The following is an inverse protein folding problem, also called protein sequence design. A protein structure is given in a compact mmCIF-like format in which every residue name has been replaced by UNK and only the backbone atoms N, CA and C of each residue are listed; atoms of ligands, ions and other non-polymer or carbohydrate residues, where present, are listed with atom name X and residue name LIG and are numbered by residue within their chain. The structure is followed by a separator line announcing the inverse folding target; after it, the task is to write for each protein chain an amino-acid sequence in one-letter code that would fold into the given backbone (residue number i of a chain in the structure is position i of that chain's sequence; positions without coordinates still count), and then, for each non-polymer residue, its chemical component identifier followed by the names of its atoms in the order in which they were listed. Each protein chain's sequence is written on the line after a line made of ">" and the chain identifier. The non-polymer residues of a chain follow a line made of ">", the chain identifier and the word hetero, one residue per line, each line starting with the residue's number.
data_IF_247476651176
#
_entry.id   IF_247476651176
#
_cell.length_a   1.000
_cell.length_b   1.000
_cell.length_c   1.000
_cell.angle_alpha   90.00
_cell.angle_beta   90.00
_cell.angle_gamma   90.00
#
_symmetry.space_group_name_H-M   'P 1'
#
loop_
_entity.id
_entity.type
_entity.pdbx_description
1 polymer ?
#
# COMPACT_ATOMS: atom_id res chain seq x y z
N UNK A 1 -10.08 29.67 -20.81
CA UNK A 1 -9.22 29.74 -21.03
C UNK A 1 -8.03 30.05 -20.14
N UNK A 2 -8.80 30.92 -19.04
CA UNK A 2 -7.48 30.87 -17.71
C UNK A 2 -7.10 29.77 -17.07
N UNK A 3 -8.20 28.42 -16.49
CA UNK A 3 -7.35 27.66 -15.61
C UNK A 3 -6.94 26.53 -16.19
N UNK A 4 -6.30 25.59 -15.53
CA UNK A 4 -5.28 24.79 -16.19
C UNK A 4 -6.20 23.46 -16.34
N UNK A 5 -7.81 23.27 -15.51
CA UNK A 5 -8.16 22.02 -15.26
C UNK A 5 -9.80 22.54 -15.10
N UNK A 6 -10.83 21.67 -14.96
CA UNK A 6 -11.89 21.73 -14.87
C UNK A 6 -13.13 20.69 -13.36
N UNK A 7 -13.02 21.10 -12.59
CA UNK A 7 -13.79 19.95 -11.70
C UNK A 7 -15.14 20.23 -12.20
N UNK A 8 -15.95 18.89 -12.02
CA UNK A 8 -17.41 18.45 -12.33
C UNK A 8 -17.40 18.28 -10.77
N UNK A 9 -18.59 18.89 -10.19
CA UNK A 9 -19.06 18.35 -8.97
C UNK A 9 -20.13 17.26 -9.15
N UNK A 10 -20.41 16.33 -7.93
CA UNK A 10 -21.38 15.25 -8.00
C UNK A 10 -22.56 15.54 -8.83
N UNK A 11 -23.19 16.95 -8.59
CA UNK A 11 -24.90 17.60 -8.52
C UNK A 11 -24.86 17.04 -10.21
N UNK A 12 -23.69 17.11 -10.48
CA UNK A 12 -24.20 17.73 -12.39
C UNK A 12 -23.72 16.12 -12.92
N UNK A 13 -23.10 15.41 -12.43
CA UNK A 13 -22.80 14.04 -13.31
C UNK A 13 -23.89 13.18 -13.79
N UNK A 14 -24.91 13.70 -13.99
CA UNK A 14 -26.26 13.51 -15.31
C UNK A 14 -25.92 14.49 -16.19
N UNK A 15 -25.90 15.69 -15.93
CA UNK A 15 -26.07 16.17 -17.03
C UNK A 15 -24.94 16.01 -18.28
N UNK A 16 -25.00 15.35 -18.93
CA UNK A 16 -24.43 14.78 -20.19
C UNK A 16 -23.70 16.06 -20.96
N UNK A 17 -24.68 17.19 -21.68
CA UNK A 17 -24.36 18.13 -22.06
C UNK A 17 -23.70 19.23 -21.55
N UNK A 18 -23.31 19.38 -20.54
CA UNK A 18 -22.12 20.20 -19.33
C UNK A 18 -21.01 19.55 -19.70
N UNK A 19 -20.92 18.25 -19.54
CA UNK A 19 -19.58 16.84 -19.60
C UNK A 19 -19.05 17.13 -21.10
N UNK A 20 -19.78 17.48 -22.16
CA UNK A 20 -19.45 17.45 -23.70
C UNK A 20 -18.86 18.59 -23.75
N UNK A 21 -19.37 19.72 -23.01
CA UNK A 21 -19.09 21.22 -23.35
C UNK A 21 -17.61 20.95 -22.46
N UNK A 22 -17.34 20.95 -21.10
CA UNK A 22 -16.34 20.84 -20.81
C UNK A 22 -15.09 20.01 -21.21
N UNK A 23 -15.63 18.94 -21.94
CA UNK A 23 -14.55 17.70 -22.66
C UNK A 23 -13.90 18.66 -23.54
N UNK A 24 -14.39 19.51 -24.23
CA UNK A 24 -14.48 19.31 -25.50
C UNK A 24 -13.16 21.42 -25.56
N UNK A 25 -13.60 21.43 -24.25
CA UNK A 25 -12.29 22.67 -23.99
C UNK A 25 -11.06 22.10 -23.99
N UNK A 26 -10.69 20.32 -24.03
CA UNK A 26 -9.27 19.70 -24.23
C UNK A 26 -8.45 20.09 -22.87
N UNK A 27 -9.29 20.40 -21.65
CA UNK A 27 -8.47 20.90 -20.62
C UNK A 27 -8.42 19.35 -19.46
N UNK A 28 -7.95 18.82 -18.72
CA UNK A 28 -8.24 18.07 -17.62
C UNK A 28 -9.38 17.91 -17.21
N UNK A 29 -10.30 17.09 -17.00
CA UNK A 29 -11.57 17.12 -16.36
C UNK A 29 -11.42 16.37 -14.71
N UNK A 30 -11.91 16.84 -13.59
CA UNK A 30 -12.02 16.11 -12.87
C UNK A 30 -13.31 16.03 -12.30
N UNK A 31 -13.97 14.44 -12.13
CA UNK A 31 -15.09 14.45 -12.24
C UNK A 31 -15.43 13.24 -10.83
N UNK A 32 -16.34 14.48 -9.77
CA UNK A 32 -16.53 14.00 -8.60
C UNK A 32 -18.08 13.00 -8.92
N UNK A 33 -18.04 11.55 -8.43
CA UNK A 33 -19.12 10.90 -8.19
C UNK A 33 -19.65 10.37 -7.21
N UNK A 34 -20.11 11.18 -6.41
CA UNK A 34 -21.07 11.07 -4.97
C UNK A 34 -22.91 11.03 -5.89
N UNK A 35 -23.55 10.53 -4.95
CA UNK A 35 -24.86 10.74 -5.12
C UNK A 35 -25.19 9.88 -6.31
N UNK A 36 -24.48 8.92 -7.01
CA UNK A 36 -24.45 8.05 -8.06
C UNK A 36 -24.38 7.01 -8.01
N UNK A 37 -25.35 5.89 -8.85
CA UNK A 37 -24.85 4.51 -9.53
C UNK A 37 -23.52 4.29 -10.16
N UNK A 38 -23.34 3.23 -10.34
CA UNK A 38 -22.37 2.73 -11.17
C UNK A 38 -22.71 3.12 -13.00
N UNK A 39 -23.73 3.16 -13.20
CA UNK A 39 -24.21 3.41 -14.34
C UNK A 39 -23.83 5.17 -14.96
N UNK A 40 -24.59 6.08 -14.02
CA UNK A 40 -24.61 6.97 -13.70
C UNK A 40 -23.02 7.37 -14.31
N UNK A 41 -21.97 6.77 -13.80
CA UNK A 41 -20.79 7.11 -13.88
C UNK A 41 -19.99 6.69 -14.60
N UNK A 42 -20.66 5.36 -15.53
CA UNK A 42 -20.02 5.01 -16.87
C UNK A 42 -20.77 5.94 -17.69
N UNK A 43 -21.92 6.41 -17.86
CA UNK A 43 -22.14 7.24 -18.72
C UNK A 43 -21.56 8.99 -18.79
N UNK A 44 -21.22 9.30 -17.78
CA UNK A 44 -20.43 10.41 -17.41
C UNK A 44 -19.13 10.36 -18.03
N UNK A 45 -18.25 9.23 -17.47
CA UNK A 45 -17.03 8.58 -17.87
C UNK A 45 -16.98 8.59 -18.84
N UNK A 46 -17.82 7.91 -19.68
CA UNK A 46 -17.51 7.70 -21.59
C UNK A 46 -18.10 8.82 -22.61
N UNK A 47 -18.96 10.01 -21.98
CA UNK A 47 -19.13 11.04 -22.25
C UNK A 47 -18.08 11.79 -22.33
N UNK A 48 -16.81 11.55 -21.19
CA UNK A 48 -15.87 12.95 -21.53
C UNK A 48 -14.72 12.36 -22.24
N UNK A 49 -14.53 10.89 -22.09
CA UNK A 49 -13.59 10.14 -22.74
C UNK A 49 -14.14 9.78 -23.89
N UNK A 50 -15.03 10.10 -24.66
CA UNK A 50 -15.45 10.00 -26.20
C UNK A 50 -14.62 11.08 -27.16
N UNK A 51 -14.46 12.35 -26.34
CA UNK A 51 -14.00 13.54 -26.50
C UNK A 51 -13.01 13.72 -26.15
N UNK A 52 -11.94 13.69 -24.86
CA UNK A 52 -11.50 14.54 -24.07
C UNK A 52 -10.78 13.14 -23.45
N UNK A 53 -9.18 12.56 -23.19
CA UNK A 53 -8.77 11.30 -22.60
C UNK A 53 -8.11 12.12 -21.08
N UNK A 54 -7.85 13.07 -21.03
CA UNK A 54 -7.32 13.64 -20.08
C UNK A 54 -8.57 13.56 -18.56
N UNK A 55 -8.65 12.48 -17.63
CA UNK A 55 -9.90 12.64 -16.98
C UNK A 55 -9.57 11.94 -15.63
N UNK A 56 -9.65 12.80 -14.14
CA UNK A 56 -9.73 12.78 -12.80
C UNK A 56 -10.85 11.98 -12.61
N UNK A 57 -11.12 10.63 -12.12
CA UNK A 57 -12.21 10.11 -11.43
C UNK A 57 -12.28 9.90 -9.85
N UNK A 58 -13.10 11.04 -9.35
CA UNK A 58 -13.22 10.72 -7.80
C UNK A 58 -14.27 9.98 -7.12
N UNK A 59 -13.83 8.88 -6.28
CA UNK A 59 -15.28 8.30 -5.28
C UNK A 59 -15.05 9.50 -4.58
N UNK A 60 -16.34 9.63 -4.43
CA UNK A 60 -17.16 10.35 -3.45
C UNK A 60 -18.40 10.48 -2.75
N UNK A 61 -18.69 10.34 -1.29
CA UNK A 61 -19.86 10.23 -0.55
C UNK A 61 -20.25 11.38 -0.12
N UNK A 62 -21.23 11.85 -0.93
CA UNK A 62 -22.08 13.62 -0.33
C UNK A 62 -22.86 13.91 0.49
N UNK A 63 -22.21 13.43 1.77
CA UNK A 63 -22.68 13.58 2.84
C UNK A 63 -21.22 15.08 3.60
N UNK A 64 -22.07 15.79 3.97
CA UNK A 64 -21.57 17.14 4.51
C UNK A 64 -21.46 17.26 5.88
N UNK A 65 -21.67 15.94 7.05
CA UNK A 65 -22.03 15.94 7.79
C UNK A 65 -20.55 15.90 9.20
N UNK A 66 -19.47 16.06 8.95
CA UNK A 66 -18.27 15.94 9.51
C UNK A 66 -18.22 14.21 10.83
N UNK A 67 -19.29 13.88 10.17
CA UNK A 67 -19.84 12.72 11.26
C UNK A 67 -18.48 11.16 11.33
N UNK A 68 -18.32 10.75 12.38
CA UNK A 68 -17.42 10.06 12.51
C UNK A 68 -17.78 8.72 11.96
N UNK A 69 -19.43 8.48 11.98
CA UNK A 69 -20.57 7.52 11.31
C UNK A 69 -20.42 7.34 10.02
N UNK A 70 -19.79 8.55 9.57
CA UNK A 70 -19.93 8.19 8.23
C UNK A 70 -19.29 7.92 7.01
N UNK A 71 -17.82 7.38 7.76
CA UNK A 71 -17.16 6.53 7.78
C UNK A 71 -17.59 4.91 6.69
N UNK A 72 -18.69 4.82 7.41
CA UNK A 72 -19.19 3.73 6.97
C UNK A 72 -19.79 3.79 5.62
N UNK A 73 -19.60 5.03 4.78
CA UNK A 73 -20.48 5.08 4.02
C UNK A 73 -19.63 5.60 2.58
N UNK A 74 -18.40 5.71 2.89
CA UNK A 74 -17.33 6.51 2.17
C UNK A 74 -17.07 5.37 0.61
N UNK A 75 -16.97 3.50 1.63
CA UNK A 75 -16.73 2.96 0.55
C UNK A 75 -15.75 3.01 -0.53
N UNK A 76 -14.24 3.06 0.22
CA UNK A 76 -12.99 3.04 -0.67
C UNK A 76 -12.77 2.42 -2.02
N UNK A 77 -13.12 0.78 -1.46
CA UNK A 77 -12.99 -0.23 -2.26
C UNK A 77 -13.84 0.26 -3.55
N UNK A 78 -14.46 1.08 -4.09
CA UNK A 78 -14.68 1.67 -4.93
C UNK A 78 -13.85 1.96 -5.95
N UNK A 79 -13.03 2.67 -5.35
CA UNK A 79 -11.82 2.77 -6.68
C UNK A 79 -11.07 1.03 -7.06
N UNK A 80 -11.13 0.28 -6.34
CA UNK A 80 -10.47 -0.59 -7.02
C UNK A 80 -11.60 -1.22 -8.69
N UNK A 81 -12.93 -0.75 -8.36
CA UNK A 81 -14.18 -1.09 -9.32
C UNK A 81 -13.49 0.01 -10.32
N UNK A 82 -13.57 1.12 -10.15
CA UNK A 82 -12.93 2.42 -11.06
C UNK A 82 -11.21 2.28 -11.39
N UNK A 83 -10.54 1.38 -10.95
CA UNK A 83 -8.94 1.11 -10.96
C UNK A 83 -9.37 0.51 -12.50
N UNK A 84 -10.50 -1.29 -12.70
CA UNK A 84 -10.75 -2.38 -13.30
C UNK A 84 -11.70 -1.50 -14.83
N UNK A 85 -12.57 -1.17 -14.38
CA UNK A 85 -13.60 -0.20 -15.25
C UNK A 85 -12.71 0.57 -16.56
N UNK A 86 -12.14 1.40 -15.63
CA UNK A 86 -11.74 2.68 -16.54
C UNK A 86 -9.83 2.96 -16.43
N UNK A 87 -9.08 1.86 -16.35
CA UNK A 87 -7.88 1.37 -16.64
C UNK A 87 -6.77 3.02 -16.93
N UNK A 88 -7.10 3.68 -17.87
CA UNK A 88 -6.99 4.71 -18.33
C UNK A 88 -7.31 6.21 -17.89
N UNK A 89 -7.91 6.37 -16.71
CA UNK A 89 -8.62 7.25 -15.72
C UNK A 89 -7.45 7.55 -14.52
N UNK A 90 -7.11 8.62 -13.97
CA UNK A 90 -6.35 8.89 -13.01
C UNK A 90 -7.47 8.78 -12.03
N UNK A 91 -7.38 8.01 -10.88
CA UNK A 91 -7.94 7.96 -9.81
C UNK A 91 -8.15 8.80 -8.52
N UNK A 92 -9.40 9.36 -8.01
CA UNK A 92 -9.07 10.19 -6.81
C UNK A 92 -10.18 10.22 -6.05
N UNK A 93 -10.09 10.64 -4.87
CA UNK A 93 -10.99 10.99 -3.64
C UNK A 93 -11.53 12.36 -3.13
N UNK A 94 -12.85 12.51 -3.70
CA UNK A 94 -13.46 13.61 -2.65
C UNK A 94 -14.23 13.46 -1.19
N UNK A 95 -13.04 13.60 -0.46
CA UNK A 95 -13.86 13.56 1.25
C UNK A 95 -14.33 14.61 2.09
N UNK A 96 -14.90 14.27 2.21
CA UNK A 96 -15.97 15.05 3.98
C UNK A 96 -15.97 14.65 4.90
N UNK A 97 -14.93 13.42 5.20
CA UNK A 97 -14.65 12.63 6.48
C UNK A 97 -13.44 13.77 7.65
N UNK A 98 -13.79 13.76 8.86
CA UNK A 98 -12.47 14.04 9.91
C UNK A 98 -11.71 13.33 9.78
N UNK A 99 -10.25 13.92 9.88
CA UNK A 99 -9.30 13.25 10.14
C UNK A 99 -8.59 12.55 8.74
N UNK A 100 -7.60 11.42 8.78
CA UNK A 100 -6.43 10.82 7.80
C UNK A 100 -7.24 10.01 7.31
N UNK A 101 -7.59 9.30 8.13
CA UNK A 101 -7.80 7.65 7.97
C UNK A 101 -8.64 7.52 6.05
N UNK A 102 -9.48 8.36 5.88
CA UNK A 102 -10.20 7.99 4.20
C UNK A 102 -9.09 8.50 3.30
N UNK A 103 -8.07 9.53 3.71
CA UNK A 103 -7.31 10.15 2.04
C UNK A 103 -6.64 9.39 2.07
N UNK A 104 -5.86 8.80 3.62
CA UNK A 104 -4.61 7.91 3.30
C UNK A 104 -5.07 6.43 3.00
N UNK A 105 -6.12 6.00 3.28
CA UNK A 105 -7.35 4.84 2.60
C UNK A 105 -6.86 4.74 1.26
N UNK A 106 -7.50 6.03 0.50
CA UNK A 106 -7.60 6.15 -0.81
C UNK A 106 -6.45 6.15 -1.35
N UNK A 107 -5.16 6.47 -0.89
CA UNK A 107 -3.96 6.08 -1.88
C UNK A 107 -3.11 5.28 -1.73
N UNK A 108 -3.62 4.62 -0.66
CA UNK A 108 -3.17 2.64 -0.33
C UNK A 108 -3.85 2.31 -1.86
N UNK A 109 -5.20 2.42 -2.47
CA UNK A 109 -5.77 1.56 -2.85
C UNK A 109 -5.81 2.57 -4.34
N UNK A 110 -4.48 3.41 -4.64
CA UNK A 110 -4.34 3.59 -5.53
C UNK A 110 -4.85 5.06 -6.18
N UNK A 111 -5.26 5.93 -5.50
CA UNK A 111 -5.92 7.20 -5.33
C UNK A 111 -4.59 8.09 -5.54
N UNK A 112 -4.69 9.26 -6.93
CA UNK A 112 -3.40 9.89 -6.90
C UNK A 112 -4.21 11.50 -6.93
N UNK A 113 -5.15 11.90 -6.69
CA UNK A 113 -6.04 12.92 -6.17
C UNK A 113 -6.90 12.90 -4.98
N UNK A 114 -6.30 14.10 -4.09
CA UNK A 114 -7.33 14.10 -2.66
C UNK A 114 -8.27 15.32 -2.71
N UNK A 115 -8.98 15.67 -2.67
CA UNK A 115 -9.82 17.22 -2.29
C UNK A 115 -10.98 16.96 -1.24
N UNK A 116 -10.08 17.87 -0.13
CA UNK A 116 -11.37 17.80 1.20
C UNK A 116 -11.63 19.59 1.24
N UNK A 117 -12.62 19.25 2.12
CA UNK A 117 -12.58 20.84 2.08
C UNK A 117 -11.81 21.90 3.09
N UNK A 118 -11.88 22.87 2.87
CA UNK A 118 -10.12 23.96 3.41
C UNK A 118 -10.98 25.24 4.31
N UNK A 119 -10.39 25.37 5.22
CA UNK A 119 -10.57 26.55 6.22
C UNK A 119 -9.67 27.04 6.93
N UNK A 120 -9.68 28.43 7.25
CA UNK A 120 -8.35 29.13 8.20
C UNK A 120 -8.98 28.47 9.57
N UNK A 121 -10.11 28.55 9.88
CA UNK A 121 -10.55 28.78 11.17
C UNK A 121 -12.08 28.04 10.92
N UNK A 122 -12.55 26.61 11.85
CA UNK A 122 -13.78 25.86 11.81
C UNK A 122 -15.22 26.69 12.12
N UNK A 123 -14.59 27.89 13.45
CA UNK A 123 -15.69 28.41 13.85
C UNK A 123 -16.67 29.73 12.93
N UNK A 124 -15.86 29.76 11.84
CA UNK A 124 -16.47 30.70 11.23
C UNK A 124 -17.38 30.37 10.55
N UNK A 125 -18.59 31.01 9.80
CA UNK A 125 -20.05 31.79 10.02
C UNK A 125 -20.15 30.92 8.28
N UNK A 126 -20.52 29.76 8.27
CA UNK A 126 -20.87 29.18 7.09
C UNK A 126 -21.44 27.22 7.12
N UNK A 127 -22.40 26.39 6.06
CA UNK A 127 -22.04 25.85 6.22
C UNK A 127 -21.32 24.42 6.34
N UNK A 128 -20.02 24.73 5.67
CA UNK A 128 -18.44 23.73 5.57
C UNK A 128 -17.49 24.30 6.23
N UNK A 129 -17.63 25.46 7.17
CA UNK A 129 -16.36 25.79 7.99
C UNK A 129 -16.51 24.76 8.77
N UNK A 130 -17.32 24.21 9.46
CA UNK A 130 -17.32 22.96 10.60
C UNK A 130 -16.78 21.86 10.51
N UNK A 131 -16.73 21.34 9.51
CA UNK A 131 -16.41 19.93 9.24
C UNK A 131 -14.66 19.87 8.41
N UNK A 132 -14.26 21.44 7.56
CA UNK A 132 -13.31 21.55 7.07
C UNK A 132 -12.20 21.34 7.44
N UNK A 133 -10.55 21.20 6.87
CA UNK A 133 -9.79 21.01 7.16
C UNK A 133 -9.10 22.62 7.44
N UNK A 134 -7.90 22.45 8.46
CA UNK A 134 -7.50 23.66 8.91
C UNK A 134 -6.42 23.35 8.32
N UNK A 135 -5.46 24.87 8.28
CA UNK A 135 -4.08 24.34 7.71
C UNK A 135 -3.37 23.32 8.28
N UNK A 136 -3.03 23.39 9.96
CA UNK A 136 -2.37 22.32 10.08
C UNK A 136 -2.86 21.06 9.72
N UNK A 137 -4.46 20.70 9.96
CA UNK A 137 -4.65 19.46 9.42
C UNK A 137 -4.04 19.07 7.63
N UNK A 138 -4.55 20.19 7.24
CA UNK A 138 -3.82 20.23 5.99
C UNK A 138 -2.62 19.59 5.84
N UNK A 139 -1.08 20.07 6.42
CA UNK A 139 -0.10 19.97 6.54
C UNK A 139 0.34 18.17 6.60
N UNK A 140 -0.85 18.38 7.60
CA UNK A 140 -0.58 17.06 8.51
C UNK A 140 -1.10 15.70 7.41
N UNK A 141 -1.80 15.68 6.52
CA UNK A 141 -2.55 15.19 5.41
C UNK A 141 -1.25 14.97 4.43
N UNK A 142 -0.88 16.22 3.91
CA UNK A 142 -0.03 15.98 3.28
C UNK A 142 1.05 15.26 3.63
N UNK A 143 1.85 15.26 4.57
CA UNK A 143 3.00 14.76 5.27
C UNK A 143 2.53 13.41 5.87
N UNK A 144 1.58 13.10 6.18
CA UNK A 144 1.19 11.49 6.46
C UNK A 144 1.24 10.79 5.16
N UNK A 145 0.69 11.47 4.01
CA UNK A 145 0.42 11.18 2.21
C UNK A 145 2.22 10.28 1.97
N UNK A 146 2.52 11.86 2.47
CA UNK A 146 4.12 11.03 1.63
C UNK A 146 4.93 10.16 2.52
N UNK A 147 4.39 10.11 3.67
CA UNK A 147 5.02 8.77 4.48
C UNK A 147 4.86 7.20 3.97
N UNK A 148 3.37 7.28 3.67
CA UNK A 148 2.30 6.66 3.45
C UNK A 148 3.04 6.02 1.81
N UNK A 149 3.02 7.15 1.20
CA UNK A 149 3.79 6.53 -0.34
C UNK A 149 5.38 5.99 -0.40
N UNK A 150 5.91 6.69 0.73
CA UNK A 150 7.26 5.44 0.75
C UNK A 150 7.19 4.51 1.50
N UNK A 151 6.07 4.57 2.26
CA UNK A 151 6.21 3.24 2.75
C UNK A 151 5.06 2.11 2.35
N UNK A 152 4.91 2.18 1.31
CA UNK A 152 4.25 1.33 0.43
C UNK A 152 4.70 0.71 -0.28
N UNK A 153 6.27 1.28 -0.66
CA UNK A 153 7.31 0.36 -1.88
C UNK A 153 6.65 -0.10 -2.67
N UNK A 154 7.83 -1.13 -2.59
CA UNK A 154 7.68 -2.01 -3.64
C UNK A 154 6.65 -3.60 -3.50
N UNK A 155 6.37 -4.28 -3.91
CA UNK A 155 5.69 -4.94 -3.76
C UNK A 155 6.70 -6.55 -3.98
N UNK A 156 7.99 -6.42 -4.24
CA UNK A 156 8.92 -7.02 -3.78
C UNK A 156 9.46 -7.35 -2.34
N UNK A 157 9.27 -8.44 -2.19
CA UNK A 157 9.86 -8.91 -0.66
C UNK A 157 11.20 -9.59 -0.62
N UNK A 158 11.64 -8.81 -0.20
CA UNK A 158 13.62 -8.70 0.00
C UNK A 158 13.87 -8.37 1.49
N UNK A 159 14.84 -9.15 1.74
CA UNK A 159 16.10 -8.38 2.65
C UNK A 159 16.61 -6.71 2.68
N UNK A 160 15.79 -6.18 3.32
CA UNK A 160 16.08 -4.57 3.35
C UNK A 160 17.70 -4.16 3.23
N UNK A 161 18.62 -3.14 2.80
CA UNK A 161 19.78 -2.76 2.81
C UNK A 161 20.16 -2.60 4.42
N UNK A 162 18.99 -2.03 5.27
CA UNK A 162 19.07 -2.13 6.65
C UNK A 162 18.99 -3.20 7.50
N UNK A 163 18.82 -4.01 6.81
CA UNK A 163 18.59 -5.11 7.20
C UNK A 163 19.70 -6.25 7.35
N UNK A 164 21.06 -6.20 6.79
CA UNK A 164 22.03 -7.05 6.55
C UNK A 164 22.72 -7.56 8.11
N UNK A 165 22.76 -6.82 8.52
CA UNK A 165 23.23 -7.20 9.98
C UNK A 165 21.90 -8.33 10.66
N UNK A 166 21.09 -7.75 10.87
CA UNK A 166 19.97 -8.69 11.50
C UNK A 166 19.73 -9.67 11.31
N UNK A 167 19.84 -10.12 9.84
CA UNK A 167 19.67 -11.19 8.70
C UNK A 167 20.67 -12.48 9.64
N UNK A 168 21.61 -12.03 9.77
CA UNK A 168 22.89 -12.47 11.03
C UNK A 168 22.55 -13.20 12.52
N UNK A 169 22.05 -11.97 12.94
CA UNK A 169 22.10 -12.45 14.15
C UNK A 169 20.58 -12.85 14.93
N UNK A 170 19.69 -12.43 14.08
CA UNK A 170 18.01 -12.64 13.85
C UNK A 170 18.15 -13.98 13.83
N UNK A 171 18.27 -14.67 12.50
CA UNK A 171 18.35 -15.94 11.72
C UNK A 171 18.76 -17.00 12.74
N UNK A 172 17.96 -18.32 12.75
CA UNK A 172 18.64 -19.72 12.93
C UNK A 172 19.67 -20.10 12.31
N UNK A 173 20.34 -21.21 12.61
CA UNK A 173 21.39 -21.81 11.49
C UNK A 173 21.33 -23.68 12.58
N UNK A 174 21.59 -24.45 11.67
CA UNK A 174 21.83 -25.54 12.33
C UNK A 174 23.28 -25.53 13.01
N UNK A 175 23.30 -26.34 14.74
CA UNK A 175 24.49 -26.23 15.43
C UNK A 175 24.41 -27.65 15.93
N UNK A 176 25.58 -28.23 16.12
CA UNK A 176 25.92 -29.84 16.96
C UNK A 176 25.41 -29.49 18.40
N UNK A 177 24.09 -30.36 18.67
CA UNK A 177 23.75 -30.04 20.34
C UNK A 177 24.56 -30.50 21.29
N UNK A 178 25.37 -31.09 20.88
CA UNK A 178 26.49 -31.86 21.71
C UNK A 178 27.82 -32.41 20.68
N UNK A 179 29.04 -32.46 21.49
CA UNK A 179 30.04 -32.49 20.69
C UNK A 179 29.80 -33.80 19.94
N UNK A 180 30.58 -33.71 18.41
CA UNK A 180 30.20 -35.11 17.35
C UNK A 180 32.02 -34.88 16.91
N UNK A 181 31.83 -36.18 16.86
CA UNK A 181 33.34 -36.86 16.04
C UNK A 181 33.30 -37.27 14.73
N UNK A 182 34.59 -36.83 14.09
CA UNK A 182 34.80 -36.95 12.56
C UNK A 182 34.63 -38.17 12.50
N UNK A 183 33.56 -38.68 11.50
CA UNK A 183 32.72 -40.07 10.68
C UNK A 183 31.06 -40.21 11.47
N UNK A 184 30.95 -39.19 12.17
CA UNK A 184 29.52 -39.38 12.87
C UNK A 184 28.24 -39.02 12.00
N UNK A 185 27.38 -40.01 11.74
CA UNK A 185 26.04 -39.94 10.89
C UNK A 185 25.24 -38.75 11.67
N UNK A 186 24.75 -37.68 11.42
CA UNK A 186 24.02 -36.87 11.48
C UNK A 186 22.54 -37.27 11.61
N UNK A 187 22.18 -37.53 13.17
CA UNK A 187 20.56 -37.62 13.88
C UNK A 187 19.81 -36.38 14.10
N UNK A 188 18.97 -36.10 14.35
CA UNK A 188 18.47 -35.29 14.62
C UNK A 188 18.55 -34.77 15.97
N UNK A 189 19.03 -35.51 17.40
CA UNK A 189 18.93 -35.67 18.30
C UNK A 189 20.70 -34.71 18.53
N UNK A 190 20.91 -34.45 17.31
CA UNK A 190 22.47 -34.35 17.28
C UNK A 190 22.71 -32.34 17.14
N UNK A 191 21.46 -32.27 16.84
CA UNK A 191 21.32 -31.26 16.16
C UNK A 191 20.38 -30.15 16.58
N UNK A 192 20.88 -29.19 17.09
CA UNK A 192 19.84 -27.76 17.85
C UNK A 192 19.95 -26.70 16.46
N UNK A 193 19.30 -25.94 16.52
CA UNK A 193 17.88 -24.59 15.87
C UNK A 193 19.12 -23.31 16.82
N UNK A 194 19.89 -22.83 16.09
CA UNK A 194 20.36 -21.73 17.35
C UNK A 194 20.75 -20.45 16.45
N UNK A 195 20.56 -19.29 17.02
CA UNK A 195 21.34 -18.05 17.03
C UNK A 195 22.46 -17.83 17.44
N UNK A 196 23.09 -17.31 16.62
CA UNK A 196 22.96 -16.13 15.36
C UNK A 196 23.16 -17.56 13.77
N UNK A 197 22.86 -16.71 13.10
CA UNK A 197 23.29 -18.02 11.27
C UNK A 197 24.15 -16.99 10.69
N UNK A 198 25.47 -17.30 10.86
CA UNK A 198 26.18 -16.83 9.61
C UNK A 198 26.08 -17.03 8.35
N UNK A 199 26.41 -16.43 7.43
CA UNK A 199 26.21 -16.18 5.96
C UNK A 199 26.39 -17.79 5.62
N UNK A 200 27.42 -18.61 5.93
CA UNK A 200 27.67 -19.93 5.26
C UNK A 200 26.95 -21.07 6.37
N UNK A 201 26.51 -20.44 7.27
CA UNK A 201 26.15 -22.04 8.35
C UNK A 201 24.92 -22.14 7.36
N UNK A 202 24.49 -23.14 7.56
CA UNK A 202 23.38 -23.91 7.22
C UNK A 202 22.45 -23.98 8.09
N UNK A 203 20.97 -23.74 6.72
CA UNK A 203 20.00 -23.23 7.68
C UNK A 203 18.80 -24.25 7.64
N UNK A 204 18.11 -23.71 8.74
CA UNK A 204 17.30 -24.65 9.77
C UNK A 204 16.32 -25.92 8.33
N UNK A 205 15.81 -25.39 7.57
CA UNK A 205 14.89 -25.16 6.10
C UNK A 205 15.87 -26.60 5.24
N UNK A 206 17.24 -26.65 5.43
CA UNK A 206 18.29 -27.92 4.98
C UNK A 206 18.44 -28.99 5.76
N UNK A 207 17.98 -29.29 6.52
CA UNK A 207 17.85 -30.08 8.01
C UNK A 207 17.46 -31.51 6.98
N UNK A 208 16.99 -31.84 6.26
CA UNK A 208 16.41 -32.94 6.10
C UNK A 208 17.53 -33.17 4.40
N UNK A 209 18.55 -32.29 4.30
CA UNK A 209 19.63 -32.55 3.59
C UNK A 209 21.11 -33.10 4.33
N UNK A 210 20.69 -32.12 5.43
CA UNK A 210 21.91 -32.47 6.64
C UNK A 210 21.93 -34.49 7.36
N UNK A 211 21.05 -34.33 7.94
CA UNK A 211 20.72 -35.46 7.96
C UNK A 211 20.88 -36.91 7.27
N UNK A 212 21.86 -37.98 7.96
CA UNK A 212 21.99 -39.29 7.37
C UNK A 212 23.49 -39.15 6.89
N UNK A 213 23.80 -37.40 6.39
CA UNK A 213 25.62 -37.13 6.14
C UNK A 213 26.56 -37.66 7.50
N UNK A 214 27.95 -37.95 6.79
CA UNK A 214 28.50 -38.12 8.33
C UNK A 214 29.76 -36.49 8.33
N UNK A 215 30.18 -36.23 9.83
CA UNK A 215 31.15 -34.92 9.61
C UNK A 215 32.48 -35.59 9.30
N UNK A 216 32.99 -34.89 8.44
CA UNK A 216 34.49 -34.88 8.76
C UNK A 216 35.68 -34.63 9.11
N UNK A 217 35.66 -34.06 10.36
CA UNK A 217 35.83 -32.81 10.93
C UNK A 217 35.38 -33.67 12.10
N UNK A 218 35.62 -32.69 13.28
CA UNK A 218 35.28 -33.05 14.86
C UNK A 218 34.31 -31.70 15.14
N UNK A 219 33.55 -31.55 15.82
CA UNK A 219 32.82 -30.34 15.77
C UNK A 219 32.13 -29.79 17.30
N UNK A 220 32.79 -29.29 17.55
CA UNK A 220 32.00 -28.64 19.28
C UNK A 220 30.50 -27.99 19.36
N UNK A 221 30.39 -28.66 20.74
CA UNK A 221 28.92 -28.61 20.68
C UNK A 221 28.52 -26.83 20.88
N UNK A 222 27.71 -26.38 20.00
CA UNK A 222 27.01 -25.11 19.83
C UNK A 222 27.82 -24.48 18.69
N UNK A 223 28.63 -25.11 17.98
CA UNK A 223 29.24 -24.67 16.68
C UNK A 223 28.57 -24.84 15.86
N UNK A 224 28.15 -23.95 14.71
CA UNK A 224 26.86 -24.01 13.62
C UNK A 224 27.63 -25.08 12.49
N UNK A 225 26.73 -25.45 12.07
CA UNK A 225 27.34 -26.61 11.02
C UNK A 225 27.22 -25.75 9.58
N UNK A 226 28.65 -26.59 8.84
CA UNK A 226 28.22 -25.87 7.68
C UNK A 226 28.96 -27.03 6.35
N UNK A 227 28.17 -26.85 5.11
CA UNK A 227 28.68 -27.96 4.07
C UNK A 227 29.39 -28.38 4.16
N UNK A 228 30.88 -27.42 4.03
CA UNK A 228 32.07 -28.30 3.86
C UNK A 228 32.74 -28.64 4.81
N UNK A 229 32.22 -28.86 6.15
CA UNK A 229 32.16 -30.13 7.30
C UNK A 229 31.41 -31.31 7.21
N UNK A 230 30.63 -31.31 6.07
CA UNK A 230 29.57 -32.78 5.98
C UNK A 230 30.27 -33.43 4.38
N UNK A 231 30.60 -34.67 4.41
CA UNK A 231 30.76 -35.47 3.19
C UNK A 231 29.39 -34.76 2.35
N UNK A 232 29.96 -35.33 0.98
CA UNK A 232 28.60 -35.66 -0.28
C UNK A 232 28.10 -36.64 -0.15
N UNK A 233 26.55 -36.15 -0.20
CA UNK A 233 25.58 -37.87 -0.05
C UNK A 233 26.07 -39.01 -1.44
N UNK A 234 26.72 -40.27 -0.83
CA UNK A 234 27.13 -41.21 -1.73
C UNK A 234 25.55 -41.78 -1.80
#
# INVERSE_FOLDING_TARGET
>A
PHVPCFKIGSGDITWLEILEKVARTGKPVILSTGASDFADVKRAVETILGINPAVVLLQCNTNYTGNIENFKHIHLRVLIEYARSFPQVVLGLSDHTPGLAAPLGAVALGARVIEKHFTDDNTRTGPDHAFSMTPGGWREMVDRTRELEDALGSAEKRVAENEADTVIIQRRCLRAARPLTKGTVLRREDIDVLRPAPSDGIFPYELGRVLGRRVKIDVAQGDYLRWAMLDERG
#
